data_IF_362397610224
#
_entry.id   IF_362397610224
#
_cell.length_a   1.000
_cell.length_b   1.000
_cell.length_c   1.000
_cell.angle_alpha   90.00
_cell.angle_beta   90.00
_cell.angle_gamma   90.00
#
_symmetry.space_group_name_H-M   'P 1'
#
loop_
_entity.id
_entity.type
_entity.pdbx_description
1 polymer ?
#
# COMPACT_ATOMS: atom_id res chain seq x y z
N UNK A 1 12.74 -16.56 2.94
CA UNK A 1 13.83 -15.17 2.85
C UNK A 1 14.09 -14.51 1.27
N UNK A 2 14.24 -15.74 0.27
CA UNK A 2 14.54 -15.57 -0.48
C UNK A 2 13.45 -14.37 -1.60
N UNK A 3 11.79 -15.42 -1.13
CA UNK A 3 10.48 -15.21 -1.34
C UNK A 3 10.62 -13.26 -0.75
N UNK A 4 11.19 -12.99 0.41
CA UNK A 4 10.95 -11.82 0.61
C UNK A 4 11.84 -11.14 0.08
N UNK A 5 12.37 -11.16 -0.26
CA UNK A 5 13.59 -10.14 -1.30
C UNK A 5 12.52 -10.02 -2.71
N UNK A 6 12.22 -10.94 -3.36
CA UNK A 6 11.37 -10.77 -4.52
C UNK A 6 10.16 -9.91 -3.80
N UNK A 7 9.30 -10.10 -3.13
CA UNK A 7 8.00 -9.92 -2.87
C UNK A 7 8.67 -8.17 -2.94
N UNK A 8 9.58 -8.02 -2.00
CA UNK A 8 10.18 -6.41 -2.06
C UNK A 8 10.46 -5.63 -3.07
N UNK A 9 11.55 -6.26 -4.28
CA UNK A 9 11.45 -5.95 -5.41
C UNK A 9 10.75 -5.72 -6.04
N UNK A 10 9.27 -6.48 -5.83
CA UNK A 10 7.97 -6.14 -7.00
C UNK A 10 7.37 -4.93 -5.94
N UNK A 11 7.49 -4.93 -4.75
CA UNK A 11 6.48 -3.80 -4.39
C UNK A 11 7.26 -2.30 -4.68
N UNK A 12 8.52 -2.70 -4.73
CA UNK A 12 9.22 -1.17 -5.03
C UNK A 12 9.30 -1.22 -6.32
N UNK A 13 9.01 -1.92 -7.18
CA UNK A 13 8.71 -1.53 -8.67
C UNK A 13 7.14 -0.87 -8.93
N UNK A 14 5.79 -1.49 -8.57
CA UNK A 14 4.60 -0.74 -8.39
C UNK A 14 4.39 0.34 -7.33
N UNK A 15 5.93 0.31 -6.33
CA UNK A 15 5.71 1.77 -5.91
C UNK A 15 5.68 2.92 -6.49
N UNK A 16 6.95 2.68 -7.54
CA UNK A 16 7.58 3.36 -8.64
C UNK A 16 6.36 3.88 -9.88
N UNK A 17 5.82 2.53 -10.30
CA UNK A 17 4.82 2.96 -11.03
C UNK A 17 3.35 3.70 -10.52
N UNK A 18 3.27 3.94 -9.49
CA UNK A 18 2.09 4.66 -8.58
C UNK A 18 2.36 6.00 -8.14
N UNK A 19 3.91 6.26 -8.27
CA UNK A 19 4.52 7.54 -7.98
C UNK A 19 4.42 7.77 -6.29
N UNK A 20 4.69 6.62 -5.50
CA UNK A 20 4.71 6.42 -3.94
C UNK A 20 5.96 7.34 -3.55
N UNK A 21 5.55 8.24 -2.45
CA UNK A 21 6.99 8.95 -2.30
C UNK A 21 7.68 8.08 -1.49
N UNK A 22 6.39 7.91 -0.12
CA UNK A 22 7.37 7.30 1.03
C UNK A 22 6.30 5.75 1.21
N UNK A 23 6.89 4.73 2.20
CA UNK A 23 6.23 4.02 2.66
C UNK A 23 6.84 3.31 3.88
N UNK A 24 5.77 3.65 5.27
CA UNK A 24 6.84 3.92 6.58
C UNK A 24 5.92 2.61 7.24
N UNK A 25 6.48 1.62 8.34
CA UNK A 25 5.78 1.07 9.11
C UNK A 25 6.27 1.39 10.02
N UNK A 26 4.91 1.61 10.56
CA UNK A 26 3.85 2.13 12.36
C UNK A 26 3.96 0.98 13.09
N UNK A 27 3.58 1.27 14.50
CA UNK A 27 2.80 0.22 15.33
C UNK A 27 1.73 -0.64 14.93
N UNK A 28 0.74 -0.02 14.38
CA UNK A 28 -0.09 -0.84 14.55
C UNK A 28 -0.84 -1.04 12.57
N UNK A 29 -0.07 -0.04 11.46
CA UNK A 29 -0.41 0.62 10.54
C UNK A 29 1.09 0.40 9.53
N UNK A 30 0.68 0.41 8.21
CA UNK A 30 1.71 0.18 7.57
C UNK A 30 1.05 1.88 6.65
N UNK A 31 2.17 2.90 6.67
CA UNK A 31 1.74 3.82 5.76
C UNK A 31 1.92 4.29 4.72
N UNK A 32 1.51 4.56 3.13
CA UNK A 32 1.99 4.65 2.25
C UNK A 32 1.75 5.88 1.38
N UNK A 33 2.40 7.07 0.96
CA UNK A 33 2.20 8.31 1.22
C UNK A 33 2.57 8.67 -0.82
N UNK A 34 1.49 9.20 -0.91
CA UNK A 34 1.06 9.40 -2.46
C UNK A 34 1.82 11.36 -2.73
N UNK A 35 2.41 11.76 -3.86
CA UNK A 35 2.46 13.15 -3.92
C UNK A 35 1.82 14.07 -3.92
N UNK A 36 0.32 13.63 -4.49
CA UNK A 36 -0.73 14.81 -4.51
C UNK A 36 -1.90 14.20 -4.42
N UNK A 37 -2.84 15.07 -4.42
CA UNK A 37 -4.27 14.60 -3.99
C UNK A 37 -4.59 15.80 -5.02
N UNK A 38 -6.43 14.99 -5.41
CA UNK A 38 -7.06 13.85 -5.18
C UNK A 38 -6.34 12.31 -5.75
N UNK A 39 -6.90 11.55 -5.15
CA UNK A 39 -6.44 9.90 -4.74
C UNK A 39 -7.28 9.74 -6.23
N UNK A 40 -6.68 8.55 -7.20
CA UNK A 40 -7.61 8.07 -8.26
C UNK A 40 -7.09 6.68 -7.77
N UNK A 41 -8.47 6.03 -7.24
CA UNK A 41 -8.26 4.39 -7.02
C UNK A 41 -9.83 3.62 -7.20
N UNK A 42 -10.04 2.65 -7.38
CA UNK A 42 -11.01 1.57 -7.17
C UNK A 42 -11.71 1.58 -5.61
N UNK A 43 -12.64 2.13 -5.58
CA UNK A 43 -13.59 2.04 -4.15
C UNK A 43 -13.81 0.89 -4.23
N UNK A 44 -14.34 0.35 -5.13
CA UNK A 44 -15.14 -1.33 -4.67
C UNK A 44 -14.14 -1.95 -4.30
N UNK A 45 -13.07 -2.54 -5.33
CA UNK A 45 -11.42 -2.89 -4.96
C UNK A 45 -11.35 -2.48 -3.44
N UNK A 46 -11.35 -1.66 -3.32
CA UNK A 46 -11.30 -1.58 -0.90
C UNK A 46 -11.56 -2.07 -0.59
N UNK A 47 -12.92 -1.98 -0.53
CA UNK A 47 -13.86 -2.56 -0.39
C UNK A 47 -13.81 -4.04 0.19
N UNK A 48 -13.78 -4.57 -1.15
CA UNK A 48 -13.29 -5.82 -0.79
C UNK A 48 -12.13 -6.49 -0.74
N UNK A 49 -11.94 -5.98 0.10
CA UNK A 49 -10.07 -6.47 0.27
C UNK A 49 -10.55 -7.01 1.78
N UNK A 50 -9.67 -7.91 2.26
CA UNK A 50 -9.62 -8.73 3.42
C UNK A 50 -9.10 -7.98 4.71
N UNK A 51 -8.25 -6.85 4.33
CA UNK A 51 -7.77 -5.71 5.01
C UNK A 51 -8.21 -4.79 5.26
N UNK A 52 -8.03 -3.60 6.20
CA UNK A 52 -8.65 -2.77 6.78
C UNK A 52 -7.61 -1.73 6.24
N UNK A 53 -7.84 -0.82 5.24
CA UNK A 53 -7.13 0.53 4.45
C UNK A 53 -8.02 1.34 4.89
N UNK A 54 -7.49 2.62 5.01
CA UNK A 54 -8.11 4.09 5.47
C UNK A 54 -7.42 5.27 4.38
N UNK A 55 -8.24 5.86 4.13
CA UNK A 55 -7.86 6.75 3.16
C UNK A 55 -7.24 8.04 3.80
N UNK A 56 -5.77 8.88 3.53
CA UNK A 56 -5.56 9.84 4.16
C UNK A 56 -5.48 11.02 3.22
N UNK A 57 -5.51 12.36 3.62
CA UNK A 57 -5.52 13.35 2.98
C UNK A 57 -4.50 14.19 3.21
N UNK A 58 -3.92 14.36 4.05
CA UNK A 58 -2.69 15.17 4.51
C UNK A 58 -1.51 14.13 5.64
N UNK A 59 -0.79 13.90 5.14
CA UNK A 59 -0.16 13.52 3.62
C UNK A 59 -1.63 12.68 3.00
N UNK A 60 -1.60 12.60 1.52
CA UNK A 60 -2.23 11.70 0.64
C UNK A 60 -1.61 10.38 0.62
N UNK A 61 -2.62 9.65 0.65
CA UNK A 61 -2.11 8.06 1.11
C UNK A 61 -3.12 7.09 1.57
N UNK A 62 -2.54 6.21 2.35
CA UNK A 62 -3.59 5.20 3.00
C UNK A 62 -2.85 4.25 3.90
N UNK A 63 -3.59 4.35 4.42
CA UNK A 63 -2.83 3.04 5.86
C UNK A 63 -3.44 1.86 6.10
N UNK A 64 -2.42 0.78 6.13
CA UNK A 64 -3.08 -0.50 6.09
C UNK A 64 -3.18 -1.16 7.38
N UNK A 65 -4.07 -1.58 8.12
CA UNK A 65 -4.32 -2.66 9.28
C UNK A 65 -3.33 -3.14 9.31
N UNK A 66 -2.08 -3.51 9.69
CA UNK A 66 -1.42 -4.73 10.86
C UNK A 66 -2.11 -5.75 11.17
N UNK A 67 -3.50 -5.56 11.47
CA UNK A 67 -4.10 -6.90 12.50
C UNK A 67 -4.69 -8.08 11.48
N UNK A 68 -4.07 -8.91 11.19
CA UNK A 68 -4.48 -9.95 10.50
C UNK A 68 -3.06 -10.67 9.59
N UNK A 69 -2.41 -9.89 9.65
CA UNK A 69 -1.21 -9.88 8.95
C UNK A 69 0.21 -10.24 9.45
N UNK A 70 1.24 -10.82 8.75
CA UNK A 70 2.57 -11.25 9.12
C UNK A 70 3.53 -10.47 8.83
N UNK A 71 4.57 -10.33 9.02
CA UNK A 71 5.59 -9.47 8.54
C UNK A 71 5.85 -9.51 7.04
N UNK A 72 5.87 -11.04 6.52
CA UNK A 72 6.41 -11.69 5.34
C UNK A 72 5.02 -10.97 4.11
N UNK A 73 3.60 -11.06 5.10
CA UNK A 73 2.90 -10.65 4.02
C UNK A 73 2.56 -9.12 3.80
N UNK A 74 3.45 -8.43 4.39
CA UNK A 74 3.13 -6.69 4.05
C UNK A 74 3.35 -6.36 2.70
N UNK A 75 4.52 -6.86 2.00
CA UNK A 75 4.79 -6.38 0.49
C UNK A 75 3.23 -6.92 -0.31
N UNK A 76 3.06 -7.90 -0.01
CA UNK A 76 2.41 -8.88 -1.07
C UNK A 76 0.75 -7.82 -0.84
N UNK A 77 0.41 -7.33 0.48
CA UNK A 77 -0.63 -6.97 1.09
C UNK A 77 -0.64 -5.10 0.39
N UNK A 78 0.75 -4.88 0.58
CA UNK A 78 0.62 -3.41 0.21
C UNK A 78 0.83 -3.39 -1.24
N UNK A 79 1.12 -4.26 -2.32
CA UNK A 79 0.92 -4.42 -3.55
C UNK A 79 -0.72 -4.72 -3.88
N UNK A 80 -1.29 -5.18 -3.12
CA UNK A 80 -2.69 -5.39 -3.80
C UNK A 80 -3.47 -4.53 -3.68
N UNK A 81 -3.34 -3.53 -2.36
CA UNK A 81 -3.64 -2.22 -2.63
C UNK A 81 -3.47 -0.99 -3.33
N UNK A 82 -2.16 -1.14 -3.54
CA UNK A 82 -1.53 -0.30 -4.75
C UNK A 82 -1.91 -0.40 -6.17
N UNK A 83 -2.19 -1.40 -6.33
CA UNK A 83 -3.01 -1.83 -7.56
C UNK A 83 -4.46 -1.43 -7.63
N UNK A 84 -4.80 -0.84 -7.18
CA UNK A 84 -6.31 -0.34 -7.24
C UNK A 84 -6.21 1.14 -6.98
N UNK A 85 -5.27 1.68 -7.18
CA UNK A 85 -4.61 3.08 -7.39
C UNK A 85 -4.24 3.14 -8.55
N UNK A 86 -4.07 4.24 -9.45
CA UNK A 86 -4.04 4.72 -10.84
C UNK A 86 -2.44 4.60 -10.87
N UNK A 87 -1.89 4.43 -12.02
CA UNK A 87 -0.47 4.86 -11.98
C UNK A 87 -0.24 6.25 -12.66
N UNK A 88 0.27 6.75 -11.89
CA UNK A 88 1.17 8.19 -12.20
C UNK A 88 1.13 8.48 -13.46
#
# INVERSE_FOLDING_TARGET
EAENFVALARLRLVAERKGVVSITEGLTHLEVVFPRYPLDYDARGLKGLPYRVALTQYPPGFRLEKKGLRPRDYPEALMEVLYLFADL
#
